data_IF_737812160144
#
_entry.id   IF_737812160144
#
_cell.length_a   1.000
_cell.length_b   1.000
_cell.length_c   1.000
_cell.angle_alpha   90.00
_cell.angle_beta   90.00
_cell.angle_gamma   90.00
#
_symmetry.space_group_name_H-M   'P 1'
#
loop_
_entity.id
_entity.type
_entity.pdbx_description
1 polymer ?
#
# COMPACT_ATOMS: atom_id res chain seq x y z
N UNK A 1 5.83 -42.27 52.11
CA UNK A 1 5.71 -41.36 53.45
C UNK A 1 7.48 -41.24 53.68
N UNK A 2 7.38 -40.38 53.63
CA UNK A 2 9.17 -39.71 54.48
C UNK A 2 9.94 -39.12 53.29
N UNK A 3 10.38 -38.24 53.39
CA UNK A 3 11.83 -37.14 53.09
C UNK A 3 12.56 -37.31 53.82
N UNK A 4 13.60 -37.63 52.71
CA UNK A 4 14.71 -37.03 53.57
C UNK A 4 15.69 -35.68 52.99
N UNK A 5 15.82 -34.42 53.64
CA UNK A 5 16.77 -33.49 53.03
C UNK A 5 17.88 -33.64 53.79
N UNK A 6 19.10 -33.23 52.41
CA UNK A 6 20.22 -33.11 52.45
C UNK A 6 20.80 -31.45 51.84
N UNK A 7 21.52 -30.92 52.64
CA UNK A 7 22.26 -29.59 52.62
C UNK A 7 23.00 -29.35 51.44
N UNK A 8 23.23 -28.50 51.06
CA UNK A 8 24.06 -26.84 50.45
C UNK A 8 25.41 -28.01 50.31
N UNK A 9 26.23 -27.62 48.77
CA UNK A 9 27.46 -27.12 48.94
C UNK A 9 27.28 -26.35 47.56
N UNK A 10 28.00 -25.01 48.02
CA UNK A 10 28.21 -23.77 47.11
C UNK A 10 30.08 -23.88 46.44
N UNK A 11 29.95 -23.10 45.31
CA UNK A 11 31.23 -23.39 44.76
C UNK A 11 32.06 -24.52 43.64
N UNK A 12 32.45 -23.97 42.67
CA UNK A 12 33.13 -23.11 41.85
C UNK A 12 33.06 -23.13 40.09
N UNK A 13 32.83 -22.07 39.67
CA UNK A 13 33.24 -21.36 38.38
C UNK A 13 33.55 -22.06 37.03
N UNK A 14 33.37 -21.61 35.84
CA UNK A 14 33.58 -20.41 35.31
C UNK A 14 32.85 -20.27 33.99
N UNK A 15 32.33 -18.76 33.80
CA UNK A 15 32.23 -17.62 32.89
C UNK A 15 32.27 -18.01 31.71
N UNK A 16 30.78 -17.67 31.16
CA UNK A 16 30.54 -17.29 29.72
C UNK A 16 30.05 -15.91 29.93
N UNK A 17 30.41 -14.41 30.05
CA UNK A 17 30.26 -13.18 29.75
C UNK A 17 29.60 -12.86 28.78
N UNK A 18 27.79 -13.34 29.02
CA UNK A 18 26.78 -12.47 28.29
C UNK A 18 26.74 -11.20 28.88
N UNK A 19 27.01 -10.31 28.40
CA UNK A 19 27.01 -9.08 28.66
C UNK A 19 25.12 -8.86 28.47
N UNK A 20 24.35 -9.24 29.62
CA UNK A 20 23.30 -8.53 30.18
C UNK A 20 22.87 -7.27 29.88
N UNK A 21 21.65 -7.30 28.84
CA UNK A 21 20.94 -5.81 29.60
C UNK A 21 20.87 -5.14 30.66
N UNK A 22 20.85 -4.06 31.34
CA UNK A 22 20.61 -3.51 32.15
C UNK A 22 19.58 -3.76 32.84
N UNK A 23 20.01 -4.71 34.39
CA UNK A 23 18.95 -5.15 34.95
C UNK A 23 17.56 -4.21 35.37
N UNK A 24 17.85 -2.84 35.10
CA UNK A 24 16.81 -1.45 35.36
C UNK A 24 15.97 -1.54 34.10
N UNK A 25 16.52 -2.33 33.01
CA UNK A 25 15.79 -2.04 31.91
C UNK A 25 14.33 -3.01 31.59
N UNK A 26 14.75 -4.35 32.09
CA UNK A 26 14.08 -5.61 32.87
C UNK A 26 13.16 -4.97 34.30
N UNK A 27 13.47 -4.83 34.85
CA UNK A 27 12.60 -4.04 35.87
C UNK A 27 11.59 -3.33 35.34
N UNK A 28 12.00 -1.90 34.65
CA UNK A 28 10.70 -0.85 34.00
C UNK A 28 9.83 -2.48 33.20
N UNK A 29 10.85 -2.60 32.61
CA UNK A 29 9.39 -4.31 31.61
C UNK A 29 8.84 -4.94 32.04
N UNK A 30 9.20 -5.31 33.39
CA UNK A 30 7.98 -6.32 34.80
C UNK A 30 6.78 -5.48 35.61
N UNK A 31 7.33 -4.22 35.75
CA UNK A 31 6.62 -3.39 36.24
C UNK A 31 4.88 -2.69 35.54
N UNK A 32 5.62 -2.87 34.24
CA UNK A 32 4.29 -2.71 32.70
C UNK A 32 3.84 -3.83 32.57
N UNK A 33 4.39 -4.96 32.67
CA UNK A 33 3.60 -6.12 32.56
C UNK A 33 2.28 -6.62 34.02
N UNK A 34 2.66 -6.03 35.28
CA UNK A 34 1.78 -6.31 35.97
C UNK A 34 0.04 -5.23 35.98
N UNK A 35 0.60 -4.37 35.18
CA UNK A 35 -0.47 -3.53 35.19
C UNK A 35 -1.35 -3.48 34.01
N UNK A 36 -1.05 -4.24 32.90
CA UNK A 36 -1.96 -4.24 31.59
C UNK A 36 -2.54 -5.12 31.53
N UNK A 37 -2.46 -6.15 32.40
CA UNK A 37 -3.17 -7.50 32.23
C UNK A 37 -4.41 -8.35 33.23
N UNK A 38 -4.10 -7.15 33.94
CA UNK A 38 -5.92 -6.68 34.83
C UNK A 38 -7.11 -6.31 34.12
N UNK A 39 -6.52 -5.49 33.38
CA UNK A 39 -7.68 -4.50 32.81
C UNK A 39 -8.03 -4.67 31.06
N UNK A 40 -7.61 -5.12 30.62
CA UNK A 40 -8.10 -4.83 28.99
C UNK A 40 -8.89 -6.40 28.82
N UNK A 41 -10.21 -6.43 28.50
CA UNK A 41 -10.68 -7.29 28.01
C UNK A 41 -10.49 -7.25 26.22
N UNK A 42 -10.38 -8.16 25.74
CA UNK A 42 -10.32 -8.95 24.68
C UNK A 42 -11.61 -8.27 23.61
N UNK A 43 -10.79 -7.63 23.00
CA UNK A 43 -11.99 -7.07 21.62
C UNK A 43 -11.10 -5.89 20.70
N UNK A 44 -10.85 -6.63 19.24
CA UNK A 44 -10.05 -6.29 18.63
C UNK A 44 -8.85 -6.40 18.39
N UNK A 45 -8.06 -7.20 17.68
CA UNK A 45 -7.19 -7.82 17.00
C UNK A 45 -8.02 -9.47 16.78
N UNK A 46 -8.21 -9.01 15.18
CA UNK A 46 -8.93 -10.33 14.28
C UNK A 46 -7.85 -10.16 13.18
N UNK A 47 -6.12 -10.53 13.71
CA UNK A 47 -5.26 -10.48 12.93
C UNK A 47 -4.33 -11.20 13.79
N UNK A 48 -3.78 -11.76 13.83
CA UNK A 48 -3.13 -13.09 14.34
C UNK A 48 -1.64 -12.79 14.39
N UNK A 49 -1.30 -11.72 15.28
CA UNK A 49 0.16 -11.24 15.06
C UNK A 49 0.44 -11.40 16.75
N UNK A 50 -0.05 -12.04 17.38
CA UNK A 50 0.10 -13.09 18.63
C UNK A 50 0.70 -14.46 18.54
N UNK A 51 0.50 -14.61 17.44
CA UNK A 51 0.80 -16.44 17.60
C UNK A 51 1.94 -16.89 16.70
N UNK A 52 3.18 -15.39 16.35
CA UNK A 52 4.36 -16.24 16.67
C UNK A 52 4.88 -16.50 17.66
N UNK A 53 5.07 -18.18 17.78
CA UNK A 53 5.86 -18.94 18.59
C UNK A 53 7.08 -18.87 18.19
N UNK A 54 7.77 -18.05 17.77
CA UNK A 54 9.19 -17.63 17.86
C UNK A 54 10.33 -17.36 19.08
N UNK A 55 11.01 -18.00 19.45
CA UNK A 55 12.36 -17.50 21.10
C UNK A 55 12.44 -16.21 20.70
N UNK A 56 11.66 -15.34 21.19
CA UNK A 56 11.68 -14.31 21.69
C UNK A 56 13.18 -13.44 22.04
N UNK A 57 13.76 -13.12 21.20
CA UNK A 57 15.43 -12.73 21.16
C UNK A 57 14.74 -11.02 22.70
N UNK A 58 15.78 -10.67 24.00
CA UNK A 58 15.44 -9.47 24.11
C UNK A 58 15.08 -8.31 23.39
N UNK A 59 15.53 -8.17 22.44
CA UNK A 59 15.64 -7.12 21.45
C UNK A 59 13.94 -7.46 20.51
N UNK A 60 13.36 -8.02 20.31
CA UNK A 60 11.87 -8.66 19.77
C UNK A 60 11.18 -7.92 21.28
N UNK A 61 11.29 -8.29 22.72
CA UNK A 61 10.41 -7.98 23.21
C UNK A 61 10.36 -6.63 23.66
N UNK A 62 11.56 -5.99 23.52
CA UNK A 62 11.55 -4.81 23.32
C UNK A 62 10.54 -3.47 22.49
N UNK A 63 10.91 -4.32 21.03
CA UNK A 63 9.86 -3.93 20.11
C UNK A 63 8.34 -3.97 20.23
N UNK A 64 8.03 -5.40 20.27
CA UNK A 64 7.04 -5.67 20.53
C UNK A 64 6.00 -4.65 21.89
N UNK A 65 7.04 -4.18 23.29
CA UNK A 65 6.42 -3.48 23.98
C UNK A 65 6.39 -2.08 23.88
N UNK A 66 7.24 -1.64 22.81
CA UNK A 66 7.29 -0.26 22.61
C UNK A 66 6.05 -0.16 21.57
N UNK A 67 5.87 -1.10 20.29
CA UNK A 67 4.56 -0.92 19.77
C UNK A 67 3.23 -0.87 20.70
N UNK A 68 3.28 -1.59 21.58
CA UNK A 68 1.73 -1.80 22.83
C UNK A 68 1.45 -0.64 23.45
N UNK A 69 2.77 0.02 23.68
CA UNK A 69 2.85 1.55 23.95
C UNK A 69 2.55 2.29 23.17
N UNK A 70 3.04 2.24 21.75
CA UNK A 70 2.72 3.50 21.21
C UNK A 70 1.29 2.94 20.06
N UNK A 71 0.89 1.96 20.09
CA UNK A 71 -0.44 1.73 19.05
C UNK A 71 -1.85 2.42 19.69
N UNK A 72 -1.86 3.13 20.94
CA UNK A 72 -2.77 4.09 21.56
C UNK A 72 -2.39 5.09 21.34
N UNK A 73 -1.60 5.99 21.29
CA UNK A 73 -0.50 7.20 21.17
C UNK A 73 -1.15 7.36 19.81
N UNK A 74 -1.11 6.45 18.43
CA UNK A 74 -1.19 6.56 17.07
C UNK A 74 -2.63 6.53 16.65
N UNK A 75 -3.65 5.92 17.25
CA UNK A 75 -4.75 5.43 16.35
C UNK A 75 -5.79 5.98 17.82
N UNK A 76 -5.83 7.17 18.29
CA UNK A 76 -6.49 8.00 18.84
C UNK A 76 -7.30 7.24 19.61
N UNK A 77 -6.91 6.29 20.60
CA UNK A 77 -7.50 5.50 21.51
C UNK A 77 -7.40 6.74 22.84
N UNK A 78 -8.79 6.64 23.24
CA UNK A 78 -8.72 7.79 24.27
C UNK A 78 -8.21 6.65 25.53
N UNK A 79 -7.21 6.19 25.64
CA UNK A 79 -6.06 5.70 26.81
C UNK A 79 -5.58 7.05 27.57
N UNK A 80 -6.17 7.20 28.81
CA UNK A 80 -5.84 8.27 29.43
C UNK A 80 -4.85 8.86 30.38
N UNK A 81 -3.56 7.96 30.38
CA UNK A 81 -2.33 8.06 30.89
C UNK A 81 -1.14 8.00 30.14
N UNK A 82 -0.89 7.98 28.81
CA UNK A 82 -0.36 7.48 28.16
C UNK A 82 0.70 9.36 27.23
N UNK A 83 1.38 9.86 27.95
CA UNK A 83 1.88 11.13 27.45
C UNK A 83 2.81 11.37 26.46
N UNK A 84 2.95 12.23 25.69
CA UNK A 84 3.89 12.93 24.40
C UNK A 84 5.12 11.70 24.91
N UNK A 85 5.77 12.47 25.92
CA UNK A 85 7.04 11.98 26.57
C UNK A 85 7.31 10.37 26.70
N UNK A 86 5.96 9.40 27.23
CA UNK A 86 6.35 7.86 27.01
C UNK A 86 6.43 7.36 25.51
N UNK A 87 5.91 8.09 24.44
CA UNK A 87 5.77 7.71 23.56
C UNK A 87 7.41 8.24 22.59
N UNK A 88 7.78 8.68 23.11
CA UNK A 88 9.51 9.68 22.82
C UNK A 88 10.28 8.39 23.64
N UNK A 89 10.39 8.28 25.03
CA UNK A 89 11.18 7.21 25.44
C UNK A 89 11.00 5.37 25.10
N UNK A 90 10.22 5.18 24.74
CA UNK A 90 9.55 4.39 23.76
C UNK A 90 10.48 4.24 22.74
N UNK A 91 10.25 5.16 21.79
CA UNK A 91 10.98 5.15 20.40
C UNK A 91 12.49 5.08 20.93
N UNK A 92 13.44 5.65 21.74
CA UNK A 92 14.62 5.89 22.06
C UNK A 92 15.04 4.34 22.51
N UNK A 93 14.42 3.81 23.10
CA UNK A 93 14.33 2.19 23.37
C UNK A 93 14.76 1.34 22.72
N UNK A 94 13.59 1.70 21.44
CA UNK A 94 13.36 0.74 20.25
C UNK A 94 14.52 0.85 18.91
N UNK A 95 14.79 2.57 19.21
CA UNK A 95 16.28 2.94 17.79
C UNK A 95 17.22 2.21 18.30
N UNK A 96 17.49 1.88 19.81
CA UNK A 96 18.47 1.55 20.33
C UNK A 96 18.79 0.13 20.54
N UNK A 97 17.52 -0.54 20.55
CA UNK A 97 17.78 -1.78 20.09
C UNK A 97 17.84 -2.21 18.41
N UNK A 98 17.14 -1.58 17.49
CA UNK A 98 17.60 -1.22 16.70
C UNK A 98 18.74 -1.52 15.92
N UNK A 99 19.48 -0.75 16.50
CA UNK A 99 20.77 0.09 16.20
C UNK A 99 21.92 -1.12 16.85
N UNK A 100 21.61 -1.34 17.97
CA UNK A 100 22.49 -3.68 18.66
C UNK A 100 21.98 -4.35 17.65
N UNK A 101 20.76 -4.74 17.30
CA UNK A 101 20.96 -5.69 16.11
C UNK A 101 20.96 -5.28 14.59
N UNK A 102 21.74 -4.31 14.40
CA UNK A 102 22.38 -3.57 12.96
C UNK A 102 24.04 -4.23 12.94
N UNK A 103 24.81 -3.81 14.69
CA UNK A 103 25.81 -3.81 14.74
C UNK A 103 26.15 -5.69 14.85
N UNK A 104 25.01 -6.65 15.38
CA UNK A 104 25.56 -7.81 15.90
C UNK A 104 25.31 -8.37 14.66
N UNK A 105 24.43 -8.39 13.86
CA UNK A 105 23.74 -9.15 12.44
C UNK A 105 25.06 -9.03 11.87
N UNK A 106 26.01 -8.50 11.67
CA UNK A 106 26.69 -8.55 10.72
C UNK A 106 26.97 -8.24 9.46
N UNK A 107 25.84 -6.96 9.04
CA UNK A 107 24.97 -6.72 8.08
C UNK A 107 24.56 -7.82 7.08
N UNK A 108 24.31 -8.66 7.70
CA UNK A 108 22.99 -10.09 7.17
C UNK A 108 21.51 -9.42 8.03
N UNK A 109 21.16 -8.80 7.43
CA UNK A 109 19.60 -7.85 7.92
C UNK A 109 18.42 -9.40 7.80
N UNK A 110 18.37 -9.29 9.15
CA UNK A 110 17.00 -10.57 9.36
C UNK A 110 15.48 -9.76 9.49
N UNK A 111 14.69 -10.94 9.66
CA UNK A 111 12.92 -10.68 9.85
C UNK A 111 12.99 -9.85 11.26
N UNK A 112 13.69 -9.48 12.33
CA UNK A 112 13.40 -9.24 13.27
C UNK A 112 14.49 -7.61 13.22
N UNK A 113 15.19 -7.53 12.07
CA UNK A 113 15.56 -5.78 12.09
C UNK A 113 14.47 -5.26 10.66
N UNK A 114 14.03 -6.54 9.60
CA UNK A 114 12.65 -5.31 8.73
C UNK A 114 11.75 -5.35 9.64
N UNK A 115 11.33 -6.42 10.89
CA UNK A 115 9.99 -5.85 11.59
C UNK A 115 10.20 -4.51 12.53
N UNK A 116 11.33 -4.48 12.68
CA UNK A 116 11.36 -3.69 13.91
C UNK A 116 11.53 -2.24 13.21
N UNK A 117 12.41 -2.29 12.05
CA UNK A 117 12.12 -1.10 11.02
C UNK A 117 10.66 -0.94 10.66
N UNK A 118 10.16 -1.39 10.33
CA UNK A 118 8.33 -1.89 9.82
C UNK A 118 7.63 -0.77 10.82
N UNK A 119 8.02 -1.12 12.17
CA UNK A 119 7.12 -0.99 13.01
C UNK A 119 7.60 0.14 13.82
N UNK A 120 8.27 0.73 13.22
CA UNK A 120 8.80 2.71 13.36
C UNK A 120 8.07 3.56 12.92
N UNK A 121 7.36 3.02 11.58
CA UNK A 121 7.36 4.27 10.86
C UNK A 121 5.55 4.60 11.31
N UNK A 122 4.84 4.11 11.84
CA UNK A 122 3.69 4.42 12.18
C UNK A 122 3.74 5.58 13.22
N UNK A 123 5.04 5.33 14.27
CA UNK A 123 5.87 6.07 14.86
C UNK A 123 5.57 7.96 14.53
N UNK A 124 6.38 7.59 13.52
CA UNK A 124 6.99 8.88 12.91
C UNK A 124 5.67 9.80 12.37
N UNK A 125 4.82 8.61 11.50
CA UNK A 125 3.44 9.54 10.81
C UNK A 125 2.64 10.14 12.22
N UNK A 126 2.64 9.67 13.42
CA UNK A 126 1.95 9.88 14.91
C UNK A 126 2.97 11.74 15.41
N UNK A 127 4.11 11.42 15.59
CA UNK A 127 4.70 12.65 16.14
C UNK A 127 4.99 13.77 14.61
N UNK A 128 5.06 13.59 13.29
CA UNK A 128 4.36 13.96 12.37
C UNK A 128 2.65 14.70 12.35
N UNK A 129 2.10 14.10 12.85
CA UNK A 129 0.50 14.11 12.41
C UNK A 129 0.25 13.98 11.01
N UNK A 130 0.79 13.35 10.43
CA UNK A 130 0.81 12.34 8.86
C UNK A 130 0.61 11.12 8.91
N UNK A 131 0.38 10.78 9.86
CA UNK A 131 0.14 8.80 9.41
C UNK A 131 0.68 8.10 9.15
N UNK A 132 1.42 8.10 8.21
CA UNK A 132 2.04 7.65 7.25
C UNK A 132 4.17 7.36 7.57
N UNK A 133 4.68 5.83 7.05
CA UNK A 133 5.58 5.96 6.93
C UNK A 133 6.38 7.34 5.90
N UNK A 134 7.64 7.72 6.51
CA UNK A 134 8.07 8.44 5.95
C UNK A 134 8.87 7.96 4.35
N UNK A 135 9.20 8.87 3.90
CA UNK A 135 10.08 8.45 2.47
C UNK A 135 11.56 7.40 3.21
N UNK A 136 12.56 8.15 4.27
CA UNK A 136 13.18 7.92 4.76
C UNK A 136 12.91 6.08 4.63
N UNK A 137 11.95 6.15 5.73
CA UNK A 137 11.79 4.72 6.68
C UNK A 137 11.14 3.21 5.45
N UNK A 138 10.56 3.96 4.43
CA UNK A 138 10.37 3.22 3.20
C UNK A 138 11.73 2.82 2.55
N UNK A 139 12.27 3.75 2.05
CA UNK A 139 13.85 3.13 1.31
C UNK A 139 14.46 2.83 1.96
N UNK A 140 14.35 2.74 3.87
CA UNK A 140 15.21 2.15 4.55
C UNK A 140 14.94 0.57 4.87
N UNK A 141 13.47 0.12 4.43
CA UNK A 141 12.62 -1.01 4.16
C UNK A 141 13.18 -1.85 2.92
N UNK A 142 12.80 -0.89 2.24
CA UNK A 142 13.36 -1.72 0.83
C UNK A 142 14.80 -1.55 0.70
N UNK A 143 16.20 -0.94 1.21
CA UNK A 143 17.57 -1.38 1.62
C UNK A 143 17.48 -2.24 2.19
N UNK A 144 17.07 -2.87 3.23
CA UNK A 144 17.10 -4.19 3.91
C UNK A 144 16.40 -5.36 3.45
N UNK A 145 15.15 -5.05 2.68
CA UNK A 145 14.98 -6.30 2.14
C UNK A 145 16.32 -6.58 0.38
N UNK A 146 16.74 -5.67 -0.13
CA UNK A 146 17.43 -5.27 -0.82
C UNK A 146 18.83 -6.33 -0.64
N UNK A 147 19.11 -5.74 0.36
CA UNK A 147 20.48 -6.64 1.12
C UNK A 147 20.11 -7.90 1.66
N UNK A 148 19.69 -8.50 1.88
CA UNK A 148 19.14 -10.56 2.04
C UNK A 148 19.52 -11.07 1.09
N UNK A 149 20.57 -11.93 1.56
CA UNK A 149 20.64 -13.07 0.48
C UNK A 149 19.83 -13.57 -0.20
N UNK A 150 20.19 -13.81 -1.23
CA UNK A 150 18.93 -14.49 -2.12
C UNK A 150 18.55 -16.06 -1.53
N UNK A 151 19.37 -16.73 -0.94
CA UNK A 151 19.23 -17.62 -0.23
C UNK A 151 18.41 -17.70 0.99
N UNK A 152 17.98 -16.34 1.65
CA UNK A 152 17.21 -16.15 2.49
C UNK A 152 16.02 -16.44 2.71
N UNK A 153 15.59 -17.62 3.34
CA UNK A 153 13.90 -17.70 3.29
C UNK A 153 13.19 -16.45 3.70
N UNK A 154 12.03 -16.66 2.41
CA UNK A 154 10.94 -15.24 2.81
C UNK A 154 9.69 -15.72 3.36
N UNK A 155 9.57 -15.19 4.84
CA UNK A 155 8.70 -15.50 5.53
C UNK A 155 7.53 -14.56 5.54
N UNK A 156 6.19 -14.81 6.13
CA UNK A 156 5.56 -14.77 6.14
C UNK A 156 5.04 -13.47 6.35
N UNK A 157 5.41 -12.65 7.69
CA UNK A 157 6.08 -11.43 8.19
C UNK A 157 6.81 -10.59 7.01
N UNK A 158 7.73 -10.86 6.52
CA UNK A 158 8.30 -10.29 5.37
C UNK A 158 7.44 -9.59 4.44
N UNK A 159 6.77 -10.74 3.90
CA UNK A 159 5.64 -10.52 2.91
C UNK A 159 4.88 -9.31 3.27
N UNK A 160 4.38 -9.59 4.67
CA UNK A 160 3.02 -8.74 5.31
C UNK A 160 3.39 -7.08 4.99
N UNK A 161 4.67 -7.02 5.61
CA UNK A 161 5.19 -5.57 5.55
C UNK A 161 5.61 -4.92 4.38
N UNK A 162 5.61 -6.12 3.50
CA UNK A 162 5.85 -5.42 2.02
C UNK A 162 4.47 -5.14 1.45
N UNK A 163 4.13 -5.76 1.35
CA UNK A 163 2.18 -5.76 0.81
C UNK A 163 1.74 -4.79 1.96
N UNK A 164 2.22 -4.20 3.04
CA UNK A 164 1.83 -3.00 4.02
C UNK A 164 2.19 -2.23 3.31
N UNK A 165 3.43 -2.12 3.02
CA UNK A 165 3.83 -0.70 2.35
C UNK A 165 4.03 -0.40 1.11
N UNK A 166 3.63 -1.40 0.28
CA UNK A 166 4.27 -1.25 -1.38
C UNK A 166 3.05 -0.40 -2.03
N UNK A 167 1.80 -0.19 -1.85
CA UNK A 167 0.66 0.50 -2.27
C UNK A 167 1.00 2.26 -2.29
N UNK A 168 1.07 2.51 -1.09
CA UNK A 168 1.31 3.80 -0.22
C UNK A 168 3.00 4.19 -0.86
N UNK A 169 3.59 3.33 -0.73
CA UNK A 169 5.10 3.65 -1.43
C UNK A 169 5.10 4.32 -2.75
N UNK A 170 4.53 3.41 -4.15
CA UNK A 170 4.34 3.44 -5.20
C UNK A 170 3.67 4.39 -5.40
N UNK A 171 2.36 4.76 -4.74
CA UNK A 171 1.81 6.50 -4.83
C UNK A 171 3.01 7.21 -5.05
N UNK A 172 3.99 7.31 -3.55
CA UNK A 172 4.72 8.03 -3.67
C UNK A 172 5.82 8.19 -4.73
N UNK A 173 5.87 7.52 -5.35
CA UNK A 173 7.40 7.08 -6.03
C UNK A 173 6.32 7.79 -7.93
N UNK A 174 5.24 7.42 -7.92
CA UNK A 174 4.69 8.48 -8.82
C UNK A 174 4.07 9.73 -8.50
N UNK A 175 4.60 10.42 -7.46
CA UNK A 175 4.63 11.64 -7.23
C UNK A 175 5.66 11.95 -7.06
N UNK A 176 7.28 11.88 -6.73
CA UNK A 176 8.29 12.07 -7.32
C UNK A 176 8.99 11.50 -7.87
N UNK A 177 8.59 10.98 -9.39
CA UNK A 177 8.93 10.67 -10.70
C UNK A 177 9.97 9.82 -10.13
N UNK A 178 9.95 8.69 -9.73
CA UNK A 178 10.98 8.02 -9.30
C UNK A 178 10.25 6.12 -9.42
N UNK A 179 11.00 4.92 -10.14
CA UNK A 179 10.73 3.86 -9.56
C UNK A 179 10.48 3.75 -8.05
N UNK A 180 9.04 2.56 -7.85
CA UNK A 180 8.98 1.80 -6.66
C UNK A 180 10.65 1.57 -6.07
N UNK A 181 10.56 1.74 -4.71
CA UNK A 181 11.83 1.39 -3.81
C UNK A 181 11.35 0.08 -3.74
N UNK A 182 10.27 -0.77 -3.92
CA UNK A 182 10.21 -2.06 -3.79
C UNK A 182 10.63 -3.05 -4.76
N UNK A 183 10.34 -2.17 -6.04
CA UNK A 183 10.67 -3.11 -7.67
C UNK A 183 11.67 -3.70 -7.59
N UNK A 184 12.95 -3.50 -7.25
CA UNK A 184 13.96 -4.26 -7.23
C UNK A 184 13.90 -5.38 -6.19
N UNK A 185 13.07 -5.73 -4.97
CA UNK A 185 12.65 -6.70 -4.32
C UNK A 185 12.18 -8.00 -4.80
N UNK A 186 12.54 -9.05 -4.23
CA UNK A 186 12.24 -10.80 -5.04
C UNK A 186 11.30 -11.04 -5.16
N UNK A 187 10.86 -11.00 -6.32
CA UNK A 187 9.02 -11.49 -6.51
C UNK A 187 8.49 -12.53 -5.64
N UNK A 188 9.59 -13.23 -5.08
CA UNK A 188 9.12 -14.36 -3.36
C UNK A 188 8.30 -13.28 -2.57
N UNK A 189 8.70 -12.23 -2.47
CA UNK A 189 8.41 -11.18 -1.07
C UNK A 189 6.81 -10.75 -2.04
N UNK A 190 6.41 -10.93 -3.06
CA UNK A 190 5.29 -10.59 -3.83
C UNK A 190 4.40 -11.30 -3.85
N UNK A 191 4.76 -12.33 -4.50
CA UNK A 191 4.21 -14.59 -4.94
C UNK A 191 3.45 -14.59 -3.48
N UNK A 192 2.40 -15.52 -3.39
CA UNK A 192 1.90 -16.44 -2.66
C UNK A 192 2.60 -17.45 -3.00
N UNK A 193 2.75 -18.45 -1.95
CA UNK A 193 3.17 -19.32 -1.64
C UNK A 193 2.50 -20.37 -2.59
N UNK A 194 1.19 -20.02 -3.00
CA UNK A 194 0.45 -20.67 -3.46
C UNK A 194 -0.23 -20.45 -4.63
N UNK A 195 1.20 -19.54 -5.74
CA UNK A 195 0.44 -19.46 -7.35
C UNK A 195 0.33 -21.10 -8.19
N UNK A 196 -0.35 -21.51 -7.79
CA UNK A 196 -1.02 -22.87 -8.65
C UNK A 196 -1.53 -23.96 -7.88
N UNK A 197 -1.86 -23.75 -6.65
CA UNK A 197 -2.50 -24.50 -5.68
C UNK A 197 -3.44 -24.05 -4.36
N UNK A 198 -4.59 -24.02 -4.70
CA UNK A 198 -4.77 -23.63 -3.34
C UNK A 198 -4.69 -22.31 -2.82
N UNK A 199 -4.43 -21.47 -3.25
CA UNK A 199 -4.43 -20.16 -2.87
C UNK A 199 -5.68 -19.66 -3.14
N UNK A 200 -6.40 -18.54 -2.28
CA UNK A 200 -7.24 -18.26 -2.01
C UNK A 200 -7.26 -16.42 -3.38
N UNK A 201 -8.30 -16.79 -4.16
CA UNK A 201 -8.66 -16.15 -5.16
C UNK A 201 -7.73 -14.70 -4.62
N UNK A 202 -8.34 -13.81 -3.29
CA UNK A 202 -8.12 -12.33 -2.70
C UNK A 202 -6.62 -12.78 -2.67
N UNK A 203 -5.91 -13.72 -2.53
CA UNK A 203 -4.23 -13.24 -2.38
C UNK A 203 -3.47 -13.28 -3.43
N UNK A 204 -3.93 -14.25 -4.51
CA UNK A 204 -3.87 -13.94 -6.08
C UNK A 204 -4.03 -12.53 -6.79
N UNK A 205 -5.32 -12.42 -6.46
CA UNK A 205 -5.29 -11.16 -6.89
C UNK A 205 -4.85 -9.48 -6.20
N UNK A 206 -4.41 -9.80 -4.78
CA UNK A 206 -3.83 -8.99 -3.84
C UNK A 206 -1.91 -9.51 -4.34
N UNK A 207 -1.23 -10.28 -4.83
CA UNK A 207 -0.60 -10.29 -5.24
C UNK A 207 -0.34 -9.44 -6.14
N UNK A 208 -1.43 -10.03 -7.43
CA UNK A 208 -0.79 -9.28 -8.71
C UNK A 208 -1.14 -7.41 -8.69
N UNK A 209 -2.29 -6.89 -7.54
CA UNK A 209 -2.00 -6.09 -7.35
C UNK A 209 -0.69 -5.26 -6.98
N UNK A 210 -0.63 -5.67 -5.79
CA UNK A 210 0.97 -5.30 -5.00
C UNK A 210 2.16 -5.21 -6.58
N UNK A 211 2.09 -6.20 -7.38
CA UNK A 211 2.52 -6.07 -8.68
C UNK A 211 2.95 -5.25 -9.40
N UNK A 212 1.58 -4.96 -9.66
CA UNK A 212 1.24 -3.66 -10.76
C UNK A 212 1.99 -2.39 -10.14
N UNK A 213 0.87 -2.05 -8.79
CA UNK A 213 1.95 -0.73 -8.01
C UNK A 213 3.06 -0.77 -8.30
N UNK A 214 3.80 -1.48 -7.67
CA UNK A 214 5.24 -1.68 -7.80
C UNK A 214 6.00 -1.23 -9.08
N UNK A 215 5.39 -1.54 -9.66
CA UNK A 215 5.97 -1.33 -11.23
C UNK A 215 5.56 -0.21 -11.88
N UNK A 216 4.56 0.43 -12.08
CA UNK A 216 3.54 1.62 -12.86
C UNK A 216 3.92 2.44 -11.91
N UNK A 217 5.39 3.43 -10.96
CA UNK A 217 5.59 4.35 -11.03
C UNK A 217 7.13 4.76 -12.46
N UNK A 218 7.59 3.41 -12.42
CA UNK A 218 9.03 3.57 -13.63
C UNK A 218 8.17 3.72 -15.40
N UNK A 219 6.97 3.10 -15.31
CA UNK A 219 6.35 3.18 -16.94
C UNK A 219 5.64 4.49 -17.00
N UNK A 220 4.99 5.27 -15.37
CA UNK A 220 4.73 6.67 -15.72
C UNK A 220 5.93 7.47 -15.91
N UNK A 221 7.31 7.12 -15.48
CA UNK A 221 8.50 8.11 -15.42
C UNK A 221 8.55 7.67 -16.95
N UNK A 222 8.72 6.86 -17.58
CA UNK A 222 8.83 6.59 -18.95
C UNK A 222 7.89 7.26 -19.51
N UNK A 223 6.64 7.21 -19.70
CA UNK A 223 5.81 7.47 -20.54
C UNK A 223 6.05 9.71 -20.11
N UNK A 224 5.96 10.14 -18.80
CA UNK A 224 6.12 11.46 -18.96
C UNK A 224 7.50 12.14 -19.76
N UNK A 225 8.18 11.06 -19.77
CA UNK A 225 9.89 11.39 -20.33
C UNK A 225 9.88 11.35 -21.57
N UNK A 226 8.80 10.43 -22.18
CA UNK A 226 8.59 10.28 -24.08
C UNK A 226 7.80 11.98 -24.48
N UNK A 227 6.84 12.19 -23.04
CA UNK A 227 6.09 13.22 -23.36
C UNK A 227 6.76 14.65 -23.37
N UNK A 228 7.68 14.75 -22.79
CA UNK A 228 8.98 16.13 -22.74
C UNK A 228 9.77 16.06 -23.48
N UNK A 229 10.69 14.61 -23.93
CA UNK A 229 11.77 14.51 -25.02
C UNK A 229 10.92 14.45 -26.45
N UNK A 230 10.53 15.48 -27.11
CA UNK A 230 10.20 15.41 -28.69
C UNK A 230 11.11 14.87 -29.86
N UNK A 231 12.62 14.71 -29.74
CA UNK A 231 13.05 14.58 -30.75
C UNK A 231 14.34 12.97 -30.46
N UNK A 232 14.03 12.30 -29.22
CA UNK A 232 15.15 10.99 -29.30
C UNK A 232 15.08 10.34 -28.08
N UNK A 233 13.55 9.62 -28.51
CA UNK A 233 12.96 8.87 -27.57
C UNK A 233 12.54 7.30 -28.09
N UNK A 234 13.05 6.38 -29.15
CA UNK A 234 13.02 5.95 -29.81
C UNK A 234 13.29 4.00 -28.78
N UNK A 235 14.64 4.57 -27.96
CA UNK A 235 14.65 3.35 -26.76
C UNK A 235 13.62 3.48 -25.80
N UNK A 236 13.55 4.85 -25.25
CA UNK A 236 12.22 5.09 -24.04
C UNK A 236 11.07 4.46 -24.61
N UNK A 237 10.57 4.67 -25.59
CA UNK A 237 9.29 4.18 -26.04
C UNK A 237 9.20 2.45 -26.32
N UNK A 238 10.65 1.74 -26.82
CA UNK A 238 11.07 0.51 -26.67
C UNK A 238 10.85 0.53 -25.33
N UNK A 239 11.09 0.89 -24.20
CA UNK A 239 11.27 0.15 -23.01
C UNK A 239 10.45 0.60 -22.00
N UNK A 240 9.44 1.63 -22.35
CA UNK A 240 7.87 1.94 -21.98
C UNK A 240 6.78 1.07 -22.60
N UNK A 241 7.20 0.22 -23.72
CA UNK A 241 5.96 -0.41 -24.72
C UNK A 241 6.47 -1.91 -24.18
N UNK A 242 7.91 -2.40 -23.58
CA UNK A 242 8.28 -3.81 -23.39
C UNK A 242 7.83 -3.63 -22.02
N UNK A 243 7.58 -2.66 -20.95
CA UNK A 243 7.49 -2.15 -19.60
C UNK A 243 6.10 -2.64 -19.17
N UNK A 244 5.13 -1.78 -20.10
CA UNK A 244 3.52 -2.22 -20.21
C UNK A 244 3.46 -3.31 -20.79
N UNK A 245 4.00 -4.08 -21.62
CA UNK A 245 3.69 -4.75 -22.26
C UNK A 245 3.70 -6.53 -20.73
N UNK A 246 4.57 -5.98 -20.41
CA UNK A 246 4.75 -6.75 -19.23
C UNK A 246 3.94 -6.78 -17.80
N UNK A 247 3.42 -5.71 -17.55
CA UNK A 247 2.33 -5.27 -17.42
C UNK A 247 1.02 -5.75 -17.47
N UNK A 248 0.52 -5.71 -18.89
CA UNK A 248 -0.41 -6.18 -19.00
C UNK A 248 -0.70 -7.54 -18.90
N UNK A 249 0.15 -8.53 -18.90
CA UNK A 249 0.47 -9.66 -18.36
C UNK A 249 0.23 -10.45 -16.80
N UNK A 250 0.02 -9.26 -16.09
CA UNK A 250 -0.24 -9.22 -14.48
C UNK A 250 -1.67 -9.05 -14.56
N UNK A 251 -2.93 -10.33 -14.97
CA UNK A 251 -4.21 -9.90 -14.94
C UNK A 251 -4.68 -11.54 -14.82
N UNK A 252 -5.97 -11.68 -14.39
CA UNK A 252 -6.21 -12.90 -13.45
C UNK A 252 -8.00 -12.64 -13.25
N UNK A 253 -8.92 -12.49 -14.61
CA UNK A 253 -10.07 -12.11 -14.69
C UNK A 253 -11.29 -13.01 -13.83
N UNK A 254 -10.82 -14.40 -14.37
CA UNK A 254 -11.26 -15.21 -13.08
C UNK A 254 -11.00 -15.63 -11.74
N UNK A 255 -9.89 -15.20 -10.65
CA UNK A 255 -9.74 -14.86 -9.73
C UNK A 255 -10.87 -13.58 -9.08
N UNK A 256 -10.53 -12.49 -10.33
CA UNK A 256 -11.75 -12.26 -10.08
C UNK A 256 -13.34 -11.60 -9.73
N UNK A 257 -14.00 -13.20 -10.91
CA UNK A 257 -14.80 -12.78 -10.72
C UNK A 257 -15.37 -13.63 -9.69
N UNK A 258 -14.29 -14.97 -9.58
CA UNK A 258 -14.61 -15.67 -8.28
C UNK A 258 -15.42 -14.96 -6.84
N UNK A 259 -14.36 -14.47 -6.69
CA UNK A 259 -14.13 -13.29 -5.34
C UNK A 259 -15.69 -11.86 -5.89
N UNK A 260 -15.46 -11.59 -6.76
CA UNK A 260 -16.97 -10.67 -6.98
C UNK A 260 -18.22 -11.64 -6.62
N UNK A 261 -18.08 -12.86 -6.84
CA UNK A 261 -19.39 -14.17 -6.72
C UNK A 261 -19.76 -13.65 -5.41
N UNK A 262 -18.72 -13.49 -4.98
CA UNK A 262 -18.41 -13.67 -2.86
C UNK A 262 -19.35 -12.07 -2.17
N UNK A 263 -19.70 -11.18 -2.99
CA UNK A 263 -19.74 -9.75 -2.67
C UNK A 263 -20.88 -9.50 -2.99
N UNK A 264 -21.65 -9.35 -1.99
CA UNK A 264 -22.70 -8.56 -1.79
C UNK A 264 -23.08 -7.04 -2.78
N UNK A 265 -24.19 -7.05 -3.83
CA UNK A 265 -24.26 -5.97 -4.44
C UNK A 265 -25.36 -5.16 -3.54
N UNK A 266 -25.51 -3.84 -2.48
CA UNK A 266 -26.66 -3.45 -2.21
C UNK A 266 -27.05 -2.17 -3.22
N UNK A 267 -28.53 -2.15 -3.38
CA UNK A 267 -28.87 -0.60 -4.13
C UNK A 267 -29.66 0.01 -3.28
N UNK A 268 -29.17 1.32 -3.22
CA UNK A 268 -30.05 2.06 -2.03
C UNK A 268 -30.80 3.30 -3.09
N UNK A 269 -31.91 2.61 -2.69
CA UNK A 269 -32.69 3.85 -3.44
C UNK A 269 -32.43 5.48 -3.30
N UNK A 270 -32.29 6.04 -4.30
CA UNK A 270 -32.15 7.79 -4.09
C UNK A 270 -33.25 8.16 -3.35
N UNK A 271 -32.87 9.11 -2.07
CA UNK A 271 -33.91 9.64 -1.68
C UNK A 271 -34.33 11.06 -2.56
N UNK A 272 -33.52 11.06 -3.25
CA UNK A 272 -34.19 12.71 -4.43
C UNK A 272 -34.37 11.51 -5.67
N UNK A 273 -35.26 12.49 -6.24
CA UNK A 273 -35.52 11.67 -7.75
C UNK A 273 -34.54 11.88 -8.79
N UNK A 274 -34.06 12.87 -8.66
CA UNK A 274 -32.96 13.78 -9.64
C UNK A 274 -31.55 12.79 -9.62
N UNK A 275 -31.48 11.80 -8.39
CA UNK A 275 -30.11 11.32 -8.18
C UNK A 275 -30.49 9.78 -8.56
N UNK A 276 -29.35 9.48 -9.56
CA UNK A 276 -29.46 7.66 -9.47
C UNK A 276 -29.71 6.72 -8.14
N UNK A 277 -29.96 6.08 -9.03
CA UNK A 277 -30.02 4.87 -7.96
C UNK A 277 -28.42 4.29 -7.05
N UNK A 278 -27.43 4.11 -6.20
CA UNK A 278 -26.18 4.30 -6.10
C UNK A 278 -26.29 2.50 -5.64
N UNK A 279 -25.54 2.11 -6.45
CA UNK A 279 -25.28 0.53 -6.08
C UNK A 279 -24.32 0.57 -4.86
N UNK A 280 -23.58 -0.39 -3.92
CA UNK A 280 -22.40 -0.24 -3.25
C UNK A 280 -21.81 -1.89 -3.15
N UNK A 281 -20.90 -1.86 -3.02
CA UNK A 281 -19.88 -3.55 -2.76
C UNK A 281 -20.07 -3.77 -1.17
N UNK A 282 -20.77 -4.48 -0.82
CA UNK A 282 -20.44 -5.00 0.79
C UNK A 282 -19.38 -6.07 0.30
N UNK A 283 -18.60 -6.22 1.31
CA UNK A 283 -17.25 -6.68 1.54
C UNK A 283 -17.80 -7.15 2.77
N UNK A 284 -16.89 -9.20 2.83
CA UNK A 284 -16.95 -9.88 3.84
C UNK A 284 -15.60 -9.16 4.94
N UNK A 285 -14.82 -9.25 4.55
CA UNK A 285 -13.82 -8.71 4.98
C UNK A 285 -12.84 -7.66 4.12
N UNK A 286 -11.82 -6.75 5.58
CA UNK A 286 -10.82 -5.65 5.11
C UNK A 286 -9.88 -6.13 3.92
N UNK A 287 -9.74 -7.33 3.88
CA UNK A 287 -8.66 -7.99 3.06
C UNK A 287 -9.32 -8.63 1.49
N UNK A 288 -10.81 -8.71 1.61
CA UNK A 288 -11.39 -8.67 0.13
C UNK A 288 -11.52 -7.24 -0.35
N UNK A 289 -11.70 -6.35 0.08
CA UNK A 289 -11.45 -5.09 -0.51
C UNK A 289 -10.84 -4.76 -1.15
N UNK A 290 -9.19 -4.86 0.09
CA UNK A 290 -7.82 -4.34 -0.32
C UNK A 290 -7.28 -5.21 -1.51
N UNK A 291 -7.89 -6.64 -1.99
CA UNK A 291 -7.18 -7.44 -2.67
C UNK A 291 -7.68 -6.91 -4.14
N UNK A 292 -9.50 -6.31 -4.07
CA UNK A 292 -9.88 -6.14 -5.54
C UNK A 292 -9.34 -4.51 -5.56
N UNK A 293 -9.09 -3.64 -4.65
CA UNK A 293 -9.24 -2.25 -5.00
C UNK A 293 -7.88 -2.30 -5.14
N UNK A 294 -6.51 -3.11 -4.73
CA UNK A 294 -5.25 -2.78 -5.66
C UNK A 294 -5.21 -3.17 -6.75
N UNK A 295 -5.85 -4.47 -7.26
CA UNK A 295 -6.02 -4.95 -8.52
C UNK A 295 -6.79 -4.08 -9.74
N UNK A 296 -7.72 -3.80 -8.96
CA UNK A 296 -8.27 -2.25 -9.99
C UNK A 296 -8.10 -1.83 -10.19
N UNK A 297 -7.10 -0.46 -9.10
CA UNK A 297 -6.63 0.63 -9.34
C UNK A 297 -4.82 0.18 -9.91
N UNK A 298 -4.24 -0.66 -9.75
CA UNK A 298 -3.66 -1.03 -10.55
C UNK A 298 -3.58 -1.20 -12.38
N UNK A 299 -4.75 -1.65 -12.11
CA UNK A 299 -5.44 -2.13 -14.01
C UNK A 299 -5.62 -1.06 -14.52
N UNK A 300 -6.72 -0.07 -13.60
CA UNK A 300 -7.22 0.98 -14.42
C UNK A 300 -5.98 2.23 -14.93
N UNK A 301 -4.79 2.39 -13.61
CA UNK A 301 -3.95 2.99 -13.91
C UNK A 301 -3.12 2.62 -15.24
N UNK A 302 -3.04 0.98 -15.25
CA UNK A 302 -2.13 0.29 -16.67
C UNK A 302 -2.84 1.21 -18.00
N UNK A 303 -4.11 0.76 -17.86
CA UNK A 303 -5.07 0.96 -19.48
C UNK A 303 -4.80 2.56 -19.72
N UNK A 304 -5.30 3.57 -18.54
CA UNK A 304 -5.38 4.98 -19.37
C UNK A 304 -3.59 5.02 -19.61
N UNK A 305 -2.69 4.72 -18.97
CA UNK A 305 -1.03 5.32 -19.34
C UNK A 305 -1.01 4.42 -20.47
N UNK A 306 -1.83 3.10 -21.26
CA UNK A 306 -1.39 2.72 -22.38
C UNK A 306 -1.98 3.33 -23.26
N UNK A 307 -2.86 3.91 -23.18
CA UNK A 307 -4.02 4.45 -23.92
C UNK A 307 -2.93 6.29 -24.43
N UNK A 308 -2.36 6.42 -23.51
CA UNK A 308 -1.59 7.47 -23.69
C UNK A 308 -0.11 7.53 -24.52
N UNK A 309 0.45 6.55 -24.07
CA UNK A 309 1.96 5.39 -24.89
C UNK A 309 1.46 5.50 -26.52
N UNK A 310 0.13 4.78 -26.61
CA UNK A 310 -0.37 4.73 -27.62
C UNK A 310 -0.77 5.91 -28.65
N UNK A 311 -0.99 7.00 -27.72
CA UNK A 311 -1.29 7.91 -28.52
C UNK A 311 0.19 8.76 -28.97
N UNK A 312 1.41 8.66 -28.31
CA UNK A 312 2.79 8.94 -28.36
C UNK A 312 3.04 7.83 -29.53
N UNK A 313 2.43 6.89 -29.74
CA UNK A 313 3.77 6.58 -30.82
C UNK A 313 3.26 6.27 -31.82
N UNK A 314 2.13 6.66 -32.92
CA UNK A 314 1.78 7.16 -34.00
C UNK A 314 2.02 8.32 -34.59
N UNK A 315 2.93 9.30 -33.75
CA UNK A 315 2.92 10.90 -33.85
C UNK A 315 4.30 10.72 -34.37
N UNK A 316 5.31 9.76 -33.91
CA UNK A 316 6.66 9.13 -34.77
C UNK A 316 6.43 8.17 -35.85
N UNK A 317 5.60 7.93 -36.12
CA UNK A 317 5.99 6.80 -37.28
C UNK A 317 5.15 7.70 -38.75
N UNK A 318 4.37 8.57 -38.19
CA UNK A 318 3.98 9.50 -39.94
C UNK A 318 5.03 10.23 -40.27
N UNK A 319 6.22 10.53 -40.02
CA UNK A 319 7.38 11.03 -40.33
C UNK A 319 8.40 10.08 -41.62
N UNK A 320 8.06 8.85 -40.97
CA UNK A 320 9.07 7.95 -41.95
C UNK A 320 8.16 7.27 -43.02
N UNK A 321 7.05 6.98 -42.86
CA UNK A 321 6.20 6.27 -44.47
C UNK A 321 5.01 6.95 -44.39
N UNK A 322 4.70 7.76 -45.80
CA UNK A 322 4.19 8.04 -46.51
C UNK A 322 3.87 6.37 -46.99
N UNK A 323 3.41 5.27 -46.96
CA UNK A 323 2.50 4.49 -47.42
C UNK A 323 1.84 3.60 -46.80
N UNK A 324 0.63 3.10 -47.23
CA UNK A 324 -0.77 2.29 -46.50
C UNK A 324 -1.05 2.35 -45.18
N UNK A 325 -2.00 2.94 -45.16
CA UNK A 325 -2.57 2.82 -43.78
C UNK A 325 -3.14 1.01 -42.89
N UNK A 326 -2.48 0.76 -42.07
CA UNK A 326 -2.54 -0.14 -41.87
C UNK A 326 -4.26 -0.49 -41.47
N UNK A 327 -5.38 -1.42 -41.82
CA UNK A 327 -6.38 -1.68 -41.41
C UNK A 327 -6.69 -2.59 -40.35
N UNK A 328 -6.94 -2.21 -39.57
CA UNK A 328 -8.20 -3.06 -38.21
C UNK A 328 -7.85 -3.92 -37.39
N UNK A 329 -6.73 -4.22 -36.87
CA UNK A 329 -6.40 -4.77 -35.12
C UNK A 329 -6.71 -4.26 -34.11
N UNK A 330 -6.67 -2.88 -34.16
CA UNK A 330 -6.18 -1.57 -33.49
C UNK A 330 -7.91 -1.68 -32.71
N UNK A 331 -8.74 -1.50 -33.53
CA UNK A 331 -10.19 -1.20 -32.91
C UNK A 331 -10.73 -1.72 -32.36
N UNK A 332 -10.30 -3.51 -32.23
CA UNK A 332 -11.44 -4.55 -31.65
C UNK A 332 -10.47 -4.20 -30.36
N UNK A 333 -9.15 -4.34 -29.98
CA UNK A 333 -8.14 -3.91 -28.37
C UNK A 333 -8.47 -2.69 -28.02
N UNK A 334 -8.84 -1.42 -28.99
CA UNK A 334 -9.38 -0.65 -28.08
C UNK A 334 -10.58 -0.34 -27.65
N UNK A 335 -11.73 -1.41 -27.82
CA UNK A 335 -13.07 -1.83 -27.62
C UNK A 335 -13.02 -2.30 -26.24
N UNK A 336 -12.16 -3.21 -26.11
CA UNK A 336 -12.10 -4.03 -25.33
C UNK A 336 -11.33 -3.51 -23.61
N UNK A 337 -10.08 -2.61 -24.29
CA UNK A 337 -9.75 -1.49 -23.34
C UNK A 337 -10.89 -0.83 -22.65
N UNK A 338 -11.51 -0.39 -23.34
CA UNK A 338 -12.29 1.06 -23.09
C UNK A 338 -13.88 -0.20 -22.46
N UNK A 339 -13.93 -1.09 -22.59
CA UNK A 339 -14.99 -1.72 -21.73
C UNK A 339 -14.96 -2.23 -20.48
N UNK A 340 -12.84 -2.39 -20.34
CA UNK A 340 -12.36 -2.93 -18.65
C UNK A 340 -12.50 -1.71 -18.19
N UNK A 341 -12.12 -0.27 -18.54
CA UNK A 341 -11.95 1.01 -18.39
C UNK A 341 -13.25 1.31 -17.48
N UNK A 342 -14.47 1.23 -17.77
CA UNK A 342 -15.61 1.60 -17.30
C UNK A 342 -15.98 0.46 -16.31
N UNK A 343 -15.82 -0.97 -16.37
CA UNK A 343 -15.97 -1.46 -15.60
C UNK A 343 -15.11 -1.07 -14.21
N UNK A 344 -13.84 -1.61 -14.58
CA UNK A 344 -13.03 -1.06 -13.50
C UNK A 344 -13.64 -0.06 -12.25
N UNK A 345 -13.64 1.83 -13.01
CA UNK A 345 -14.10 2.71 -12.78
C UNK A 345 -15.69 2.55 -12.11
N UNK A 346 -16.25 1.60 -12.82
CA UNK A 346 -17.83 1.67 -11.82
C UNK A 346 -17.71 0.48 -10.23
N UNK A 347 -16.79 -0.32 -10.66
CA UNK A 347 -16.24 -1.31 -9.49
C UNK A 347 -15.81 -0.23 -8.27
N UNK A 348 -15.30 0.47 -8.20
CA UNK A 348 -14.13 2.05 -7.72
C UNK A 348 -14.88 2.63 -6.85
N UNK A 349 -15.85 2.76 -8.17
CA UNK A 349 -17.43 3.30 -7.25
C UNK A 349 -18.10 3.43 -6.73
N UNK A 350 -18.24 1.96 -6.95
CA UNK A 350 -19.22 0.94 -5.89
C UNK A 350 -18.55 0.74 -4.52
N UNK A 351 -17.49 1.31 -4.21
CA UNK A 351 -16.58 1.13 -2.99
C UNK A 351 -17.01 1.72 -2.00
N UNK A 352 -17.31 3.30 -2.45
CA UNK A 352 -17.75 4.10 -1.88
C UNK A 352 -18.06 4.02 -0.29
N UNK A 353 -19.13 3.50 -0.28
CA UNK A 353 -19.80 3.05 0.84
C UNK A 353 -18.95 2.37 2.22
N UNK A 354 -18.05 1.05 1.25
CA UNK A 354 -17.61 0.41 2.25
C UNK A 354 -16.25 1.07 3.00
N UNK A 355 -15.51 2.72 2.12
CA UNK A 355 -14.36 2.72 2.50
C UNK A 355 -14.63 3.79 3.93
N UNK A 356 -16.01 4.25 3.71
CA UNK A 356 -16.58 5.39 5.01
C UNK A 356 -16.73 4.32 5.68
N UNK A 357 -16.16 2.99 6.20
CA UNK A 357 -15.83 2.33 7.87
C UNK A 357 -14.79 2.27 7.79
N UNK A 358 -13.61 2.42 6.72
CA UNK A 358 -12.33 2.35 7.19
C UNK A 358 -11.68 2.95 8.10
N UNK A 359 -10.97 3.14 8.81
CA UNK A 359 -10.16 3.69 10.36
C UNK A 359 -8.76 3.58 10.07
N UNK A 360 -8.20 2.95 8.42
CA UNK A 360 -6.78 3.14 8.71
C UNK A 360 -6.47 4.41 7.39
N UNK A 361 -5.23 5.41 8.01
CA UNK A 361 -4.73 6.64 6.90
C UNK A 361 -4.43 5.87 5.75
N UNK A 362 -3.95 4.88 5.88
CA UNK A 362 -2.95 4.13 4.60
C UNK A 362 -4.33 3.89 3.78
N UNK A 363 -5.65 3.40 4.12
CA UNK A 363 -6.77 3.10 3.25
C UNK A 363 -7.58 4.16 3.12
N UNK A 364 -7.33 5.25 3.69
CA UNK A 364 -8.04 6.81 2.96
C UNK A 364 -7.45 7.24 2.30
N UNK A 365 -6.05 7.21 2.64
CA UNK A 365 -4.92 7.60 1.02
C UNK A 365 -5.71 6.61 0.06
N UNK A 366 -5.75 5.62 -0.02
CA UNK A 366 -5.85 4.88 -1.17
C UNK A 366 -7.17 5.02 -1.60
N UNK A 367 -7.86 5.22 -1.04
CA UNK A 367 -9.74 5.76 -1.77
C UNK A 367 -9.21 6.84 -2.56
N UNK A 368 -8.68 7.99 -2.23
CA UNK A 368 -8.32 9.39 -2.42
C UNK A 368 -7.47 9.41 -3.99
N UNK A 369 -6.31 8.21 -4.26
CA UNK A 369 -5.79 8.08 -5.14
C UNK A 369 -6.59 6.97 -6.00
N UNK A 370 -7.74 6.28 -5.91
CA UNK A 370 -8.74 5.60 -6.41
C UNK A 370 -9.49 6.83 -7.36
N UNK A 371 -9.73 7.58 -6.19
CA UNK A 371 -10.51 8.88 -6.52
C UNK A 371 -10.36 9.92 -7.48
N UNK A 372 -8.40 10.26 -7.68
CA UNK A 372 -8.16 11.17 -8.98
C UNK A 372 -8.32 10.47 -9.94
N UNK A 373 -7.69 8.43 -9.91
CA UNK A 373 -7.66 7.95 -11.07
C UNK A 373 -9.24 8.15 -11.60
N UNK A 374 -10.06 7.66 -11.13
CA UNK A 374 -11.51 7.56 -11.42
C UNK A 374 -11.88 8.93 -12.28
N UNK A 375 -12.25 9.69 -11.44
CA UNK A 375 -11.62 11.79 -11.95
C UNK A 375 -11.19 11.65 -13.23
N UNK A 376 -10.20 11.24 -13.72
CA UNK A 376 -9.12 11.01 -15.01
C UNK A 376 -10.42 10.57 -16.13
N UNK A 377 -10.94 9.14 -15.72
CA UNK A 377 -12.02 8.62 -16.59
C UNK A 377 -13.12 8.98 -17.07
N UNK A 378 -13.86 9.67 -16.06
CA UNK A 378 -14.86 10.32 -15.96
C UNK A 378 -14.85 11.42 -16.52
N UNK A 379 -13.90 12.33 -17.29
CA UNK A 379 -13.41 13.61 -18.10
C UNK A 379 -12.56 13.17 -18.80
N UNK A 380 -12.10 12.24 -19.57
CA UNK A 380 -11.92 11.37 -20.53
C UNK A 380 -13.08 11.63 -21.57
N UNK A 381 -13.59 11.84 -22.75
CA UNK A 381 -14.77 12.11 -23.64
C UNK A 381 -15.11 10.55 -24.00
N UNK A 382 -14.38 9.84 -23.69
CA UNK A 382 -14.31 8.46 -24.55
C UNK A 382 -15.05 7.62 -24.13
N UNK A 383 -16.41 7.95 -22.81
CA UNK A 383 -16.96 6.49 -22.03
C UNK A 383 -18.23 7.34 -21.75
N UNK A 384 -19.26 6.50 -22.47
CA UNK A 384 -20.26 6.49 -22.66
C UNK A 384 -21.19 5.89 -20.83
N UNK A 385 -20.36 4.97 -20.57
CA UNK A 385 -20.83 3.66 -19.51
C UNK A 385 -20.69 4.45 -18.45
N UNK A 386 -20.40 4.99 -17.75
CA UNK A 386 -20.18 5.41 -16.22
C UNK A 386 -21.49 6.26 -15.63
N UNK A 387 -21.96 7.08 -16.91
CA UNK A 387 -23.06 7.51 -16.51
C UNK A 387 -24.27 7.85 -17.20
N UNK A 388 -25.36 7.63 -16.98
CA UNK A 388 -26.76 7.76 -17.87
C UNK A 388 -26.89 9.83 -18.22
N UNK A 389 -26.72 10.17 -17.76
CA UNK A 389 -26.44 11.89 -18.06
C UNK A 389 -25.95 12.71 -17.25
N UNK A 390 -25.73 14.02 -17.95
CA UNK A 390 -24.43 14.99 -17.40
C UNK A 390 -24.77 15.41 -15.54
N UNK A 391 -26.25 15.59 -15.84
CA UNK A 391 -26.63 15.93 -13.88
C UNK A 391 -25.72 14.75 -13.45
N UNK A 392 -25.82 13.26 -13.39
CA UNK A 392 -25.34 12.77 -12.58
C UNK A 392 -24.03 12.41 -12.84
N UNK A 393 -23.24 12.42 -13.88
CA UNK A 393 -21.77 12.99 -14.23
C UNK A 393 -21.28 14.14 -13.12
N UNK A 394 -21.38 15.22 -12.58
CA UNK A 394 -21.70 16.20 -12.07
C UNK A 394 -21.80 15.82 -10.85
N UNK A 395 -22.95 14.92 -10.29
CA UNK A 395 -23.05 14.60 -8.93
C UNK A 395 -21.51 13.60 -8.30
N UNK A 396 -21.39 12.69 -9.78
CA UNK A 396 -20.40 11.34 -9.25
C UNK A 396 -19.09 12.18 -8.90
N UNK A 397 -18.53 13.30 -9.94
CA UNK A 397 -17.62 13.87 -9.71
C UNK A 397 -17.63 14.89 -8.90
N UNK A 398 -18.55 15.50 -8.14
CA UNK A 398 -18.81 16.27 -6.77
C UNK A 398 -18.46 15.25 -5.31
N UNK A 399 -19.11 13.97 -5.58
CA UNK A 399 -19.00 12.72 -4.64
C UNK A 399 -17.36 12.65 -4.45
N UNK A 400 -16.34 12.37 -5.47
CA UNK A 400 -15.51 12.03 -5.47
C UNK A 400 -14.39 13.53 -5.32
N UNK A 401 -14.82 14.38 -5.52
CA UNK A 401 -13.78 15.35 -5.05
C UNK A 401 -13.82 15.55 -3.33
N UNK A 402 -15.23 15.72 -3.05
CA UNK A 402 -15.29 15.65 -1.54
C UNK A 402 -14.80 14.30 -0.49
N UNK A 403 -14.55 13.32 -1.27
CA UNK A 403 -13.67 12.34 -0.76
C UNK A 403 -12.46 12.67 -1.06
N UNK A 404 -11.44 12.92 -1.90
CA UNK A 404 -10.64 13.07 -1.96
C UNK A 404 -9.75 14.28 -1.09
N UNK A 405 -11.14 15.73 -0.46
CA UNK A 405 -10.77 16.54 0.28
C UNK A 405 -10.93 16.24 1.66
N UNK A 406 -11.87 15.16 2.17
CA UNK A 406 -11.83 14.62 3.37
C UNK A 406 -10.46 13.73 3.60
N UNK A 407 -10.32 12.65 2.37
CA UNK A 407 -9.04 11.64 2.83
C UNK A 407 -7.79 12.30 2.94
N UNK A 408 -7.68 13.69 2.52
CA UNK A 408 -6.75 14.23 2.60
C UNK A 408 -6.78 15.37 3.52
N UNK A 409 -7.59 16.25 4.06
CA UNK A 409 -7.58 16.65 5.19
C UNK A 409 -7.04 18.14 4.55
N UNK A 410 -7.65 18.44 3.12
CA UNK A 410 -7.34 19.85 2.35
C UNK A 410 -7.62 21.10 2.99
N UNK A 411 -6.92 21.95 3.35
CA UNK A 411 -7.29 23.04 3.86
C UNK A 411 -6.39 24.12 3.07
N UNK A 412 -7.25 24.92 1.92
CA UNK A 412 -8.72 25.01 1.48
C UNK A 412 -9.11 23.87 0.79
N UNK A 413 -10.00 23.29 0.82
CA UNK A 413 -10.56 22.71 0.10
C UNK A 413 -10.16 22.28 -1.72
N UNK A 414 -9.80 21.64 -2.34
CA UNK A 414 -9.02 21.15 -3.88
C UNK A 414 -10.16 21.40 -4.46
N UNK A 415 -10.00 22.32 -5.78
CA UNK A 415 -10.88 22.17 -6.84
C UNK A 415 -11.21 20.82 -7.63
N UNK A 416 -11.60 21.37 -8.90
CA UNK A 416 -11.81 20.66 -10.04
C UNK A 416 -10.36 20.33 -10.95
N UNK A 417 -9.92 22.02 -11.07
CA UNK A 417 -8.35 21.73 -11.73
C UNK A 417 -7.79 21.01 -10.60
N UNK A 418 -7.27 21.15 -9.56
CA UNK A 418 -6.40 20.51 -8.89
C UNK A 418 -6.55 18.85 -8.96
N UNK A 419 -7.95 18.32 -9.32
CA UNK A 419 -8.25 16.84 -9.73
C UNK A 419 -7.97 16.65 -10.76
N UNK A 420 -8.26 17.41 -12.11
CA UNK A 420 -7.34 17.23 -13.24
C UNK A 420 -6.48 17.37 -13.72
N UNK A 421 -5.36 17.71 -12.71
CA UNK A 421 -3.82 17.92 -12.17
C UNK A 421 -3.57 16.08 -11.50
N UNK A 422 -4.30 16.27 -10.64
CA UNK A 422 -4.10 14.75 -10.30
C UNK A 422 -4.19 13.29 -11.11
N UNK A 423 -5.53 13.44 -11.62
CA UNK A 423 -5.74 12.37 -12.55
C UNK A 423 -4.63 12.52 -13.72
N UNK A 424 -4.02 13.66 -14.63
CA UNK A 424 -3.16 13.59 -15.19
C UNK A 424 -1.84 13.05 -15.18
N UNK A 425 -1.78 13.24 -14.00
CA UNK A 425 -0.12 13.22 -12.82
C UNK A 425 -0.20 11.39 -13.37
N UNK A 426 -1.27 10.78 -12.89
CA UNK A 426 -1.32 8.98 -12.80
C UNK A 426 -1.68 8.57 -14.00
N UNK A 427 -1.78 9.44 -14.83
CA UNK A 427 -2.08 8.88 -16.64
C UNK A 427 -0.73 9.47 -17.22
N UNK A 428 0.05 9.57 -16.80
CA UNK A 428 2.06 9.89 -17.34
C UNK A 428 2.35 11.39 -17.73
N UNK A 429 1.04 12.60 -16.70
CA UNK A 429 1.61 14.11 -16.59
C UNK A 429 2.53 14.21 -15.72
N UNK A 430 2.44 15.76 -15.48
CA UNK A 430 3.77 16.52 -14.47
C UNK A 430 3.14 16.14 -12.92
N UNK A 431 3.56 15.72 -12.49
CA UNK A 431 3.42 15.72 -10.91
C UNK A 431 3.67 16.89 -10.59
N UNK A 432 2.49 17.59 -10.44
CA UNK A 432 2.25 18.92 -9.78
C UNK A 432 0.76 19.31 -9.12
N UNK A 433 0.80 20.46 -8.52
CA UNK A 433 -0.66 20.87 -8.22
C UNK A 433 -0.83 20.37 -6.47
N UNK A 434 -1.51 21.15 -5.73
CA UNK A 434 -1.89 20.90 -4.62
C UNK A 434 -2.33 19.00 -3.88
N UNK A 435 -2.81 18.33 -5.04
CA UNK A 435 -2.81 17.28 -4.82
C UNK A 435 -1.76 16.54 -4.58
N UNK A 436 -0.34 16.86 -4.99
CA UNK A 436 1.06 16.29 -4.69
C UNK A 436 1.20 16.56 -3.53
N UNK A 437 1.25 18.03 -2.75
CA UNK A 437 1.51 18.51 -2.03
C UNK A 437 0.98 18.11 -0.50
N UNK A 438 -0.17 18.02 -0.62
CA UNK A 438 -1.22 17.12 0.59
C UNK A 438 -0.60 15.80 0.52
N UNK A 439 -0.31 15.02 -0.34
CA UNK A 439 0.19 13.82 -0.35
C UNK A 439 1.57 13.47 0.19
N UNK A 440 2.82 14.73 0.32
CA UNK A 440 3.55 14.48 0.62
C UNK A 440 3.84 15.38 1.42
N UNK A 441 3.40 16.40 2.20
CA UNK A 441 3.27 16.69 4.01
C UNK A 441 2.73 15.69 4.68
#
# INVERSE_FOLDING_TARGET
MEVPAYRNADRDVASGNEQMSNAKDLVIAHRFEEKQWRRGHCQGWDGDIVHYHMPQSSESVLIIRALDTLRPCAYSRGTPHLTSNDCYQALALALRAVQTCIQQSQRKPDDILLASTALLAPFEGVVRKNGVPTKLHVDGLAAILSARSTTHQVTQLAKDIVDFNACESSIMACILNRPSPFESVSRAYLASDNIGRAGSDQAQLKALGTALFVRLPRLLMLVRSLRLNEFSGGQLLTDALHLYNSLQALHDQHAEQRLLQQIEVHSSPSLNPDSPPQSYLRFASVQDYEALAYYWQGRLCLLRVGQRLYEISPSRQIQISREKKPSRPFESCAQSHQYEISRLAKNLLMCSKYIETLRLRKQIRLSAHAAAIVWGVINEDALPCVYESKVEKSSVLAVLLRRVNIALGAHPDLSAEDMNLAADMFAGGEPKGRFVELFVS
#
